data_IF_621717439118
#
_entry.id   IF_621717439118
#
_cell.length_a   1.000
_cell.length_b   1.000
_cell.length_c   1.000
_cell.angle_alpha   90.00
_cell.angle_beta   90.00
_cell.angle_gamma   90.00
#
_symmetry.space_group_name_H-M   'P 1'
#
loop_
_entity.id
_entity.type
_entity.pdbx_description
1 polymer ?
#
# COMPACT_ATOMS: atom_id res chain seq x y z
N UNK A 1 20.25 84.14 37.76
CA UNK A 1 20.57 82.80 38.94
C UNK A 1 20.02 81.86 38.38
N UNK A 2 21.14 80.83 38.98
CA UNK A 2 21.14 79.93 38.85
C UNK A 2 20.40 78.88 39.79
N UNK A 3 19.56 77.56 39.29
CA UNK A 3 19.68 75.76 39.96
C UNK A 3 19.69 74.96 39.29
N UNK A 4 20.47 74.28 38.68
CA UNK A 4 21.06 72.78 38.94
C UNK A 4 19.69 71.99 39.55
N UNK A 5 19.94 71.05 38.55
CA UNK A 5 18.75 70.09 38.87
C UNK A 5 19.45 68.41 38.43
N UNK A 6 19.88 67.72 38.78
CA UNK A 6 20.44 66.46 38.28
C UNK A 6 19.66 65.39 37.98
N UNK A 7 20.13 64.53 37.32
CA UNK A 7 19.26 63.62 36.53
C UNK A 7 19.04 62.17 37.61
N UNK A 8 17.88 62.03 37.55
CA UNK A 8 17.65 60.96 37.90
C UNK A 8 18.26 59.67 36.85
N UNK A 9 18.95 58.98 37.45
CA UNK A 9 18.91 57.35 37.16
C UNK A 9 17.45 56.67 36.62
N UNK A 10 18.01 55.67 35.44
CA UNK A 10 17.12 54.96 34.42
C UNK A 10 17.85 53.66 34.24
N UNK A 11 18.12 53.02 34.85
CA UNK A 11 18.94 51.66 34.83
C UNK A 11 18.21 51.06 35.97
N UNK A 12 17.39 50.16 34.61
CA UNK A 12 16.86 48.40 35.03
C UNK A 12 15.75 48.23 34.30
N UNK A 13 15.74 48.43 32.92
CA UNK A 13 15.14 47.10 32.44
C UNK A 13 15.63 46.03 31.88
N UNK A 14 15.19 45.31 33.40
CA UNK A 14 15.27 43.99 33.25
C UNK A 14 15.39 43.06 31.63
N UNK A 15 15.75 42.68 31.04
CA UNK A 15 15.92 41.25 30.46
C UNK A 15 15.11 40.56 30.21
N UNK A 16 14.06 40.34 29.93
CA UNK A 16 12.80 39.26 30.23
C UNK A 16 12.96 38.48 28.92
N UNK A 17 13.86 37.56 29.09
CA UNK A 17 14.06 36.47 28.05
C UNK A 17 12.85 35.94 27.55
N UNK A 18 12.12 36.09 26.95
CA UNK A 18 10.88 35.19 26.35
C UNK A 18 11.53 33.56 26.56
N UNK A 19 10.55 32.88 27.22
CA UNK A 19 10.76 31.57 26.90
C UNK A 19 10.24 31.55 25.49
N UNK A 20 10.86 31.12 24.67
CA UNK A 20 10.77 30.06 23.23
C UNK A 20 9.91 29.18 23.95
N UNK A 21 8.76 28.84 23.77
CA UNK A 21 8.11 27.02 23.83
C UNK A 21 8.14 26.45 22.61
N UNK A 22 9.14 25.46 22.15
CA UNK A 22 9.11 25.19 21.32
C UNK A 22 8.17 23.48 21.47
N UNK A 23 7.22 23.30 20.68
CA UNK A 23 6.40 21.71 21.29
C UNK A 23 6.69 21.10 20.22
N UNK A 24 7.30 20.14 20.56
CA UNK A 24 8.16 19.60 20.00
C UNK A 24 7.46 17.83 19.49
N UNK A 25 6.89 17.66 18.83
CA UNK A 25 5.91 16.27 18.68
C UNK A 25 6.88 15.14 18.72
N UNK A 26 6.68 13.84 19.24
CA UNK A 26 7.11 12.53 18.78
C UNK A 26 6.97 12.22 17.47
N UNK A 27 8.31 12.26 16.33
CA UNK A 27 8.07 11.76 15.11
C UNK A 27 8.36 10.06 15.17
N UNK A 28 7.14 9.51 14.58
CA UNK A 28 7.34 8.14 14.56
C UNK A 28 8.38 7.50 13.68
N UNK A 29 9.42 6.71 14.11
CA UNK A 29 10.24 6.02 12.89
C UNK A 29 9.56 4.93 12.13
N UNK A 30 9.63 5.14 11.57
CA UNK A 30 8.91 4.01 9.89
C UNK A 30 9.69 3.16 9.93
N UNK A 31 10.97 3.04 9.99
CA UNK A 31 12.09 2.04 9.56
C UNK A 31 12.20 1.02 10.54
N UNK A 32 12.26 1.61 11.97
CA UNK A 32 12.27 0.81 13.46
C UNK A 32 10.68 0.12 12.99
N UNK A 33 9.82 0.80 12.87
CA UNK A 33 8.61 -0.27 13.19
C UNK A 33 8.41 -1.51 11.95
N UNK A 34 8.77 -0.91 10.32
CA UNK A 34 8.90 -2.46 9.86
C UNK A 34 9.65 -3.24 9.97
N UNK A 35 11.06 -2.51 10.52
CA UNK A 35 12.10 -3.35 11.23
C UNK A 35 11.42 -4.52 12.26
N UNK A 36 10.58 -4.30 13.08
CA UNK A 36 9.77 -4.87 14.68
C UNK A 36 8.68 -5.71 13.90
N UNK A 37 7.99 -5.61 12.42
CA UNK A 37 7.67 -6.53 11.92
C UNK A 37 7.76 -8.00 12.07
N UNK A 38 6.51 -8.70 12.48
CA UNK A 38 6.86 -10.30 12.38
C UNK A 38 7.45 -11.05 11.47
N UNK A 39 8.53 -11.14 10.97
CA UNK A 39 9.26 -11.93 9.49
C UNK A 39 8.36 -13.20 9.53
N UNK A 40 7.84 -13.60 7.92
CA UNK A 40 7.86 -14.49 7.76
C UNK A 40 8.04 -15.95 8.84
N UNK A 41 7.44 -17.03 8.87
CA UNK A 41 7.87 -18.16 9.33
C UNK A 41 7.27 -19.40 8.37
N UNK A 42 6.61 -19.37 7.89
CA UNK A 42 6.37 -19.99 6.53
C UNK A 42 6.13 -19.65 5.23
N UNK A 43 5.42 -20.53 4.18
CA UNK A 43 4.88 -19.94 2.54
C UNK A 43 3.64 -18.47 2.79
N UNK A 44 2.83 -19.34 3.57
CA UNK A 44 1.62 -18.96 4.11
C UNK A 44 2.22 -16.80 4.12
N UNK A 45 2.59 -16.68 5.51
CA UNK A 45 3.37 -15.99 6.02
C UNK A 45 4.10 -15.14 5.03
N UNK A 46 4.74 -15.66 4.21
CA UNK A 46 5.97 -15.16 3.20
C UNK A 46 5.08 -14.32 1.86
N UNK A 47 3.61 -15.23 1.43
CA UNK A 47 2.78 -14.18 0.92
C UNK A 47 1.72 -13.30 1.29
N UNK A 48 1.80 -13.10 2.60
CA UNK A 48 0.46 -11.79 3.34
C UNK A 48 0.81 -10.66 2.24
N UNK A 49 1.89 -10.19 1.80
CA UNK A 49 2.58 -9.03 1.11
C UNK A 49 1.68 -8.98 -0.20
N UNK A 50 1.51 -9.89 -0.98
CA UNK A 50 0.53 -10.25 -2.17
C UNK A 50 -0.64 -10.41 -1.56
N UNK A 51 -1.30 -10.97 -1.01
CA UNK A 51 -2.52 -11.38 -0.35
C UNK A 51 -3.17 -10.18 -0.12
N UNK A 52 -2.68 -8.74 0.45
CA UNK A 52 -2.60 -7.56 0.92
C UNK A 52 -3.38 -6.76 -0.47
N UNK A 53 -1.58 -7.06 -1.17
CA UNK A 53 -2.21 -6.36 -2.72
C UNK A 53 -3.47 -6.64 -3.18
N UNK A 54 -3.88 -8.28 -3.50
CA UNK A 54 -4.95 -8.52 -4.13
C UNK A 54 -6.17 -8.12 -3.08
N UNK A 55 -6.40 -8.16 -1.25
CA UNK A 55 -7.39 -7.62 -0.67
C UNK A 55 -7.92 -6.14 -0.92
N UNK A 56 -6.65 -4.99 -1.07
CA UNK A 56 -6.94 -4.17 -1.55
C UNK A 56 -7.63 -4.01 -2.86
N UNK A 57 -6.96 -4.76 -3.86
CA UNK A 57 -7.93 -4.53 -5.37
C UNK A 57 -9.28 -5.27 -5.18
N UNK A 58 -9.97 -6.34 -4.37
CA UNK A 58 -10.64 -6.66 -4.57
C UNK A 58 -11.89 -5.71 -3.46
N UNK A 59 -11.28 -4.85 -2.74
CA UNK A 59 -12.13 -3.90 -2.01
C UNK A 59 -12.27 -2.53 -2.72
N UNK A 60 -11.32 -2.07 -3.78
CA UNK A 60 -11.48 -1.37 -4.66
C UNK A 60 -11.94 -1.76 -5.90
N UNK A 61 -12.24 -2.57 -6.43
CA UNK A 61 -13.51 -3.08 -7.23
C UNK A 61 -14.52 -3.06 -6.49
N UNK A 62 -15.25 -3.86 -5.47
CA UNK A 62 -16.44 -3.46 -4.56
C UNK A 62 -16.87 -2.10 -4.35
N UNK A 63 -16.11 -1.19 -4.46
CA UNK A 63 -16.28 0.01 -3.41
C UNK A 63 -17.12 0.78 -5.27
N UNK A 64 -16.24 0.46 -6.26
CA UNK A 64 -16.78 0.95 -7.27
C UNK A 64 -18.12 0.22 -7.69
N UNK A 65 -18.07 -0.80 -7.77
CA UNK A 65 -18.97 -1.86 -8.91
C UNK A 65 -20.56 -2.15 -7.58
N UNK A 66 -20.17 -2.34 -6.45
CA UNK A 66 -20.95 -2.63 -5.60
C UNK A 66 -21.79 -3.81 -5.98
N UNK A 67 -22.51 -3.88 -6.39
CA UNK A 67 -23.63 -5.52 -6.75
C UNK A 67 -23.25 -6.14 -7.88
N UNK A 68 -22.88 -5.54 -8.55
CA UNK A 68 -22.47 -5.79 -9.95
C UNK A 68 -20.82 -6.11 -10.00
N UNK A 69 -19.97 -6.15 -8.92
CA UNK A 69 -19.40 -6.37 -8.62
C UNK A 69 -18.16 -7.87 -9.28
N UNK A 70 -19.14 -8.97 -9.19
CA UNK A 70 -19.00 -10.05 -9.59
C UNK A 70 -18.72 -10.24 -10.73
N UNK A 71 -19.79 -9.67 -11.86
CA UNK A 71 -19.72 -9.25 -13.45
C UNK A 71 -18.46 -7.89 -13.64
N UNK A 72 -18.55 -6.81 -13.08
CA UNK A 72 -18.12 -6.19 -13.19
C UNK A 72 -16.64 -5.73 -13.18
N UNK A 73 -16.54 -6.03 -11.80
CA UNK A 73 -15.05 -5.93 -11.11
C UNK A 73 -13.79 -6.96 -11.91
N UNK A 74 -13.14 -6.74 -11.89
CA UNK A 74 -11.68 -7.70 -12.44
C UNK A 74 -10.16 -6.77 -11.65
N UNK A 75 -10.01 -8.02 -11.22
CA UNK A 75 -8.80 -8.31 -10.51
C UNK A 75 -7.60 -9.56 -11.34
N UNK A 76 -6.52 -8.77 -11.45
CA UNK A 76 -5.30 -9.21 -11.83
C UNK A 76 -4.29 -9.32 -11.27
N UNK A 77 -3.51 -10.95 -10.76
CA UNK A 77 -2.33 -10.62 -10.17
C UNK A 77 -1.53 -11.55 -10.92
N UNK A 78 -0.17 -11.31 -11.55
CA UNK A 78 1.10 -11.69 -11.77
C UNK A 78 1.84 -12.48 -11.15
N UNK A 79 2.51 -13.85 -10.95
CA UNK A 79 3.39 -13.45 -10.01
C UNK A 79 4.72 -14.45 -10.86
N UNK A 80 5.74 -14.01 -10.91
CA UNK A 80 7.16 -14.14 -11.57
C UNK A 80 8.02 -14.75 -10.60
N UNK A 81 7.75 -15.87 -10.46
CA UNK A 81 8.75 -17.01 -9.77
C UNK A 81 9.91 -17.95 -10.31
N UNK A 82 10.84 -18.28 -9.94
CA UNK A 82 12.09 -19.03 -10.14
C UNK A 82 12.03 -20.12 -9.09
N UNK A 83 13.19 -21.11 -9.24
CA UNK A 83 13.87 -21.97 -7.93
C UNK A 83 14.46 -21.38 -6.98
N UNK A 84 15.34 -19.88 -7.49
CA UNK A 84 16.65 -19.39 -7.24
C UNK A 84 15.72 -18.87 -6.55
N UNK A 85 14.71 -18.14 -6.53
CA UNK A 85 14.25 -16.91 -6.15
C UNK A 85 14.64 -15.38 -6.45
N UNK A 86 15.66 -15.38 -7.08
CA UNK A 86 16.44 -13.84 -7.34
C UNK A 86 16.04 -13.26 -7.77
N UNK A 87 14.81 -13.24 -8.70
CA UNK A 87 14.24 -11.98 -9.67
C UNK A 87 12.58 -12.35 -9.33
N UNK A 88 12.09 -13.11 -8.09
CA UNK A 88 10.46 -12.79 -7.99
C UNK A 88 10.31 -10.93 -8.00
N UNK A 89 9.17 -11.30 -8.94
CA UNK A 89 8.10 -10.00 -9.10
C UNK A 89 6.61 -9.87 -8.74
N UNK A 90 6.10 -9.11 -8.55
CA UNK A 90 4.46 -9.70 -8.81
C UNK A 90 3.92 -8.33 -9.52
N UNK A 91 2.83 -8.27 -9.93
CA UNK A 91 1.97 -7.37 -10.41
C UNK A 91 0.57 -7.20 -9.86
N UNK A 92 -0.11 -6.28 -9.04
CA UNK A 92 -1.58 -6.48 -9.21
C UNK A 92 -2.03 -5.67 -9.47
N UNK A 93 -3.44 -5.56 -10.49
CA UNK A 93 -4.01 -4.45 -11.10
C UNK A 93 -5.31 -4.72 -11.32
N UNK A 94 -6.05 -3.56 -11.09
CA UNK A 94 -7.36 -3.43 -10.93
C UNK A 94 -8.38 -2.47 -11.33
N UNK A 95 -9.61 -3.04 -11.89
CA UNK A 95 -10.83 -1.76 -12.03
C UNK A 95 -11.73 -0.79 -11.57
N UNK A 96 -10.92 -1.01 -10.21
CA UNK A 96 -11.77 -0.53 -9.35
C UNK A 96 -11.42 1.19 -9.36
N UNK A 97 -11.52 1.95 -8.40
CA UNK A 97 -11.76 3.20 -7.76
C UNK A 97 -10.28 3.92 -8.46
N UNK A 98 -9.42 3.26 -8.25
CA UNK A 98 -7.99 3.56 -7.75
C UNK A 98 -7.85 4.80 -6.75
N UNK A 99 -6.88 5.12 -7.00
CA UNK A 99 -6.14 6.15 -5.71
C UNK A 99 -6.73 7.67 -5.68
N UNK A 100 -7.40 7.75 -5.37
CA UNK A 100 -8.51 9.38 -5.28
C UNK A 100 -7.75 9.86 -4.04
N UNK A 101 -8.02 11.03 -4.33
CA UNK A 101 -7.39 12.16 -2.73
C UNK A 101 -7.55 11.54 -1.28
N UNK A 102 -9.14 10.48 -1.03
CA UNK A 102 -9.45 9.53 -0.15
C UNK A 102 -8.50 8.76 0.19
N UNK A 103 -8.29 7.64 -0.94
CA UNK A 103 -7.66 6.50 -0.61
C UNK A 103 -5.88 6.65 -0.95
N UNK A 104 -5.66 8.00 -1.46
CA UNK A 104 -4.24 9.01 -1.24
C UNK A 104 -3.71 9.19 0.39
N UNK A 105 -4.82 9.92 1.16
CA UNK A 105 -5.12 10.48 2.33
C UNK A 105 -4.69 8.96 3.27
N UNK A 106 -5.36 7.92 2.72
CA UNK A 106 -5.71 6.49 3.55
C UNK A 106 -4.18 5.26 3.06
N UNK A 107 -3.53 5.93 1.84
CA UNK A 107 -2.43 5.12 1.88
C UNK A 107 -1.23 6.34 2.23
N UNK A 108 -0.90 7.42 2.38
CA UNK A 108 0.29 8.17 3.21
C UNK A 108 0.27 8.25 4.70
N UNK A 109 -1.37 8.05 5.13
CA UNK A 109 -1.45 8.23 6.44
C UNK A 109 -1.22 6.89 7.27
N UNK A 110 -0.20 6.33 8.61
CA UNK A 110 -0.15 5.25 8.74
C UNK A 110 -0.89 5.00 10.18
N UNK A 111 -1.64 4.02 10.28
CA UNK A 111 -2.74 4.02 11.75
C UNK A 111 -3.96 4.56 11.68
N UNK A 112 -4.70 4.78 10.40
CA UNK A 112 -6.27 5.26 10.49
C UNK A 112 -7.06 4.22 10.27
N UNK A 113 -7.98 4.55 11.74
CA UNK A 113 -9.29 3.94 12.26
C UNK A 113 -10.43 3.21 11.11
N UNK A 114 -9.86 4.32 9.95
CA UNK A 114 -11.08 3.89 8.76
C UNK A 114 -10.75 2.59 8.40
N UNK A 115 -9.70 1.71 8.63
CA UNK A 115 -9.78 0.02 8.37
C UNK A 115 -10.12 -0.82 9.12
N UNK A 116 -10.04 -0.14 10.70
CA UNK A 116 -10.66 -1.10 11.56
C UNK A 116 -11.93 -1.99 11.51
N UNK A 117 -12.73 -0.82 10.45
CA UNK A 117 -14.29 -1.46 9.92
C UNK A 117 -14.24 -2.77 9.39
N UNK A 118 -13.53 -2.62 8.69
CA UNK A 118 -13.70 -3.98 7.52
C UNK A 118 -12.28 -4.65 7.75
N UNK A 119 -11.75 -4.98 9.07
CA UNK A 119 -10.84 -5.87 9.70
C UNK A 119 -9.22 -5.65 9.39
N UNK A 120 -9.30 -4.37 8.31
CA UNK A 120 -7.60 -3.86 7.95
C UNK A 120 -7.28 -3.57 9.64
N UNK A 121 -5.85 -3.75 9.92
CA UNK A 121 -4.90 -3.41 10.88
C UNK A 121 -3.90 -2.24 10.03
N UNK A 122 -4.63 -1.58 9.12
CA UNK A 122 -3.57 -0.59 8.61
C UNK A 122 -1.94 -0.24 8.13
N UNK A 123 -1.75 -2.11 8.73
CA UNK A 123 -0.33 -2.43 8.23
C UNK A 123 0.10 -2.72 6.64
N UNK A 124 -1.10 -3.13 5.80
CA UNK A 124 -0.62 -3.83 4.75
C UNK A 124 0.50 -3.12 3.62
N UNK A 125 0.58 -2.07 3.51
CA UNK A 125 1.39 -1.38 2.97
C UNK A 125 2.90 -1.71 3.40
N UNK A 126 2.78 -1.11 4.85
CA UNK A 126 4.45 -1.79 5.82
C UNK A 126 4.83 -3.21 5.21
N UNK A 127 4.11 -3.80 4.61
CA UNK A 127 4.58 -5.18 4.68
C UNK A 127 4.96 -5.28 3.29
N UNK A 128 4.26 -4.53 2.57
CA UNK A 128 4.92 -4.55 1.11
C UNK A 128 6.62 -3.86 1.03
N UNK A 129 6.51 -2.48 2.13
CA UNK A 129 7.85 -2.02 2.34
C UNK A 129 9.06 -3.12 2.59
N UNK A 130 8.81 -3.96 3.67
CA UNK A 130 9.10 -5.17 4.52
C UNK A 130 9.49 -6.70 3.47
N UNK A 131 8.68 -6.63 2.58
CA UNK A 131 8.59 -7.68 1.55
C UNK A 131 9.65 -7.52 0.50
N UNK A 132 9.17 -6.68 -0.41
CA UNK A 132 9.80 -5.84 -1.57
C UNK A 132 10.78 -4.86 -1.43
N UNK A 133 11.94 -4.98 -2.23
CA UNK A 133 12.94 -4.06 -2.83
C UNK A 133 12.60 -2.46 -3.05
N UNK A 134 11.88 -2.59 -4.00
CA UNK A 134 11.14 -1.22 -5.11
C UNK A 134 9.39 -1.89 -5.33
N UNK A 135 8.96 -1.06 -5.32
CA UNK A 135 7.35 -1.23 -5.75
C UNK A 135 6.95 0.13 -7.00
N UNK A 136 6.64 0.16 -7.88
CA UNK A 136 5.91 0.68 -8.51
C UNK A 136 4.70 0.88 -8.38
N UNK A 137 3.83 2.35 -8.21
CA UNK A 137 2.28 2.27 -8.34
C UNK A 137 2.08 3.61 -9.69
N UNK A 138 0.98 2.99 -10.35
CA UNK A 138 0.46 3.74 -11.14
C UNK A 138 -0.99 3.26 -11.11
N UNK A 139 -2.25 4.65 -11.01
CA UNK A 139 -3.60 4.62 -10.73
C UNK A 139 -3.59 6.02 -12.02
N UNK A 140 -5.38 5.05 -12.09
CA UNK A 140 -6.34 5.82 -12.93
C UNK A 140 -7.17 6.52 -11.89
N UNK A 141 -7.27 7.51 -11.91
CA UNK A 141 -8.30 7.86 -10.40
C UNK A 141 -9.80 9.10 -11.25
N UNK A 142 -10.49 9.53 -10.40
CA UNK A 142 -11.53 10.27 -11.14
C UNK A 142 -11.04 12.04 -10.06
N UNK A 143 -10.85 12.64 -10.51
CA UNK A 143 -10.31 14.14 -10.10
C UNK A 143 -11.46 14.67 -10.30
N UNK A 144 -11.10 15.77 -10.09
CA UNK A 144 -12.69 17.18 -9.86
C UNK A 144 -12.93 17.68 -11.28
N UNK A 145 -12.19 17.21 -12.33
CA UNK A 145 -12.45 17.50 -13.62
C UNK A 145 -11.82 16.28 -14.55
N UNK A 146 -12.40 15.30 -15.16
CA UNK A 146 -11.92 14.23 -15.86
C UNK A 146 -10.95 13.40 -15.00
N UNK A 147 -10.53 12.42 -15.84
CA UNK A 147 -9.52 11.79 -14.97
C UNK A 147 -8.23 11.83 -14.60
N UNK A 148 -7.51 11.84 -13.37
CA UNK A 148 -6.28 11.86 -13.70
C UNK A 148 -5.45 10.68 -13.46
N UNK A 149 -4.14 10.38 -13.59
CA UNK A 149 -2.49 9.44 -13.37
C UNK A 149 -2.50 10.11 -12.22
N UNK A 150 -1.82 8.88 -11.68
CA UNK A 150 -1.28 9.30 -10.17
C UNK A 150 -0.31 8.72 -10.52
N UNK A 151 1.66 8.80 -10.44
CA UNK A 151 2.33 7.81 -10.46
C UNK A 151 3.19 7.77 -9.56
N UNK A 152 4.08 6.61 -8.26
CA UNK A 152 4.98 6.86 -7.92
C UNK A 152 5.68 5.68 -7.10
N UNK A 153 7.08 5.80 -6.71
CA UNK A 153 7.86 4.45 -6.19
C UNK A 153 7.63 4.34 -5.48
N UNK A 154 7.67 3.66 -4.69
CA UNK A 154 7.24 3.13 -2.73
C UNK A 154 8.50 2.25 -2.43
N UNK A 155 9.46 2.44 -1.56
CA UNK A 155 10.58 1.96 -1.24
C UNK A 155 10.87 2.22 0.21
N UNK A 156 11.57 1.39 0.68
CA UNK A 156 12.13 1.69 2.41
C UNK A 156 13.34 2.19 1.97
N UNK A 157 13.40 3.75 2.29
CA UNK A 157 14.67 4.62 2.71
C UNK A 157 14.31 5.36 4.15
N UNK A 158 15.77 6.10 3.78
CA UNK A 158 16.16 6.83 5.72
C UNK A 158 15.36 7.98 5.53
N UNK A 159 14.97 8.56 4.40
CA UNK A 159 13.99 9.66 4.17
C UNK A 159 12.97 9.29 3.56
N UNK A 160 12.26 9.67 2.62
CA UNK A 160 11.26 9.47 1.93
C UNK A 160 10.78 8.00 1.52
N UNK A 161 9.78 7.52 1.71
CA UNK A 161 9.48 6.21 1.05
C UNK A 161 8.69 6.46 -0.24
N UNK A 162 7.84 7.35 -0.53
CA UNK A 162 7.43 7.84 -1.76
C UNK A 162 8.18 8.74 -2.68
N UNK A 163 8.56 8.69 -3.77
CA UNK A 163 9.59 8.91 -4.45
C UNK A 163 8.99 8.90 -5.97
N UNK A 164 8.96 10.39 -7.11
CA UNK A 164 8.79 10.43 -8.07
C UNK A 164 7.41 10.79 -8.04
N UNK A 165 6.81 10.85 -7.35
CA UNK A 165 5.33 11.58 -7.42
C UNK A 165 4.82 12.34 -8.56
N UNK A 166 4.26 11.69 -9.28
CA UNK A 166 3.72 12.80 -10.27
C UNK A 166 2.11 12.58 -10.20
N UNK A 167 1.45 13.99 -10.71
CA UNK A 167 -0.26 13.66 -11.03
C UNK A 167 -0.13 14.52 -12.29
N UNK A 168 -1.49 13.48 -13.31
CA UNK A 168 -0.65 14.29 -14.49
C UNK A 168 -2.51 13.98 -15.27
N UNK A 169 -2.62 14.97 -16.41
CA UNK A 169 -4.46 14.53 -16.84
C UNK A 169 -4.10 13.00 -17.33
N UNK A 170 -5.35 12.18 -17.34
CA UNK A 170 -5.28 11.15 -17.89
C UNK A 170 -5.74 10.49 -19.27
N UNK A 171 -4.99 11.49 -20.11
CA UNK A 171 -5.38 11.48 -21.37
C UNK A 171 -5.52 10.21 -21.81
N UNK A 172 -6.90 9.85 -22.77
CA UNK A 172 -6.80 8.70 -23.45
C UNK A 172 -7.80 7.31 -22.49
N UNK A 173 -7.82 7.62 -21.42
CA UNK A 173 -8.23 6.62 -20.70
C UNK A 173 -9.60 7.48 -20.31
N UNK A 174 -10.45 6.00 -20.15
CA UNK A 174 -12.29 5.83 -20.43
C UNK A 174 -12.68 5.57 -18.99
N UNK A 175 -11.75 5.14 -18.21
CA UNK A 175 -12.19 4.19 -16.31
C UNK A 175 -10.86 4.55 -15.51
N UNK A 176 -11.41 4.48 -14.25
CA UNK A 176 -10.41 4.20 -13.15
C UNK A 176 -9.82 2.88 -13.02
N UNK A 177 -8.41 3.25 -12.54
CA UNK A 177 -7.65 1.71 -12.19
C UNK A 177 -6.66 1.67 -11.55
N UNK A 178 -5.76 0.54 -11.20
CA UNK A 178 -4.71 0.51 -10.19
C UNK A 178 -3.71 -0.42 -10.56
N UNK A 179 -2.22 -0.32 -10.55
CA UNK A 179 -1.81 -0.90 -11.21
C UNK A 179 -0.53 -0.72 -10.02
N UNK A 180 0.15 -2.01 -9.37
CA UNK A 180 1.48 -2.22 -8.75
C UNK A 180 1.87 -3.30 -9.25
N UNK A 181 3.45 -2.85 -8.95
CA UNK A 181 4.45 -3.48 -9.53
C UNK A 181 5.23 -3.90 -8.26
N UNK A 182 5.61 -5.11 -7.81
CA UNK A 182 6.66 -5.02 -6.87
C UNK A 182 7.72 -6.26 -7.78
N UNK A 183 9.17 -5.29 -7.07
CA UNK A 183 10.04 -6.15 -7.70
C UNK A 183 11.35 -6.52 -6.17
N UNK A 184 11.85 -7.58 -6.66
CA UNK A 184 13.02 -8.22 -5.92
C UNK A 184 12.15 -8.74 -4.53
N UNK A 185 12.67 -9.58 -3.65
CA UNK A 185 12.45 -9.91 -2.28
C UNK A 185 13.58 -9.51 -1.24
N UNK A 186 13.21 -8.89 0.00
CA UNK A 186 14.52 -8.80 0.81
C UNK A 186 14.69 -10.20 1.35
N UNK A 187 16.50 -10.12 1.54
CA UNK A 187 16.66 -11.08 2.51
C UNK A 187 16.32 -11.15 4.07
N UNK A 188 15.08 -10.72 4.82
CA UNK A 188 14.50 -10.78 5.55
C UNK A 188 13.73 -11.92 6.36
N UNK A 189 13.90 -13.13 5.87
CA UNK A 189 12.93 -14.14 5.75
C UNK A 189 12.24 -14.39 4.57
N UNK A 190 11.97 -13.49 3.63
CA UNK A 190 11.19 -13.62 2.19
C UNK A 190 11.63 -14.32 1.62
N UNK A 191 12.43 -14.26 1.11
CA UNK A 191 13.80 -14.86 0.50
C UNK A 191 13.83 -16.43 0.33
N UNK A 192 13.40 -16.80 1.81
CA UNK A 192 13.86 -17.89 2.19
C UNK A 192 12.32 -18.95 1.91
N UNK A 193 11.59 -17.64 2.74
CA UNK A 193 9.94 -18.34 2.55
C UNK A 193 9.32 -18.39 1.24
N UNK A 194 9.43 -17.47 0.40
CA UNK A 194 8.25 -17.10 -0.62
C UNK A 194 8.37 -18.41 -1.79
N UNK A 195 7.12 -19.12 -1.94
CA UNK A 195 7.13 -19.82 -3.04
C UNK A 195 8.40 -19.81 -4.58
N UNK A 196 8.82 -20.82 -4.59
CA UNK A 196 9.89 -21.06 -5.88
C UNK A 196 8.84 -21.48 -6.87
N UNK A 197 7.57 -22.57 -6.67
CA UNK A 197 6.49 -23.04 -8.11
C UNK A 197 5.43 -22.29 -7.75
N UNK A 198 4.41 -22.37 -8.85
CA UNK A 198 3.44 -21.90 -8.98
C UNK A 198 2.40 -22.36 -8.58
N UNK A 199 2.10 -23.75 -8.27
CA UNK A 199 1.56 -24.73 -7.81
C UNK A 199 1.21 -24.30 -5.99
N UNK A 200 2.45 -23.84 -5.25
CA UNK A 200 2.46 -23.04 -4.13
C UNK A 200 1.75 -21.85 -3.93
N UNK A 201 1.83 -21.16 -4.62
CA UNK A 201 1.51 -19.31 -5.13
C UNK A 201 -0.39 -19.80 -5.45
N UNK A 202 -0.66 -20.92 -6.42
CA UNK A 202 -2.11 -20.63 -6.41
C UNK A 202 -2.91 -21.54 -5.18
N UNK A 203 -2.18 -22.72 -4.33
CA UNK A 203 -2.82 -23.65 -3.31
C UNK A 203 -2.87 -21.93 -2.09
N UNK A 204 -2.17 -21.23 -2.11
CA UNK A 204 -1.85 -20.32 -0.69
C UNK A 204 -2.72 -18.98 -1.19
N UNK A 205 -3.11 -18.67 -2.54
CA UNK A 205 -4.04 -17.70 -3.41
C UNK A 205 -5.69 -18.37 -2.61
N UNK A 206 -5.69 -19.60 -3.08
CA UNK A 206 -7.16 -20.63 -3.10
C UNK A 206 -7.37 -20.51 -1.97
N UNK A 207 -6.56 -20.87 -0.75
CA UNK A 207 -6.97 -21.44 0.60
C UNK A 207 -7.39 -20.11 1.48
N UNK A 208 -6.31 -18.57 1.15
CA UNK A 208 -6.33 -17.61 1.33
C UNK A 208 -8.12 -16.85 1.10
N UNK A 209 -8.46 -16.71 0.05
CA UNK A 209 -9.57 -16.00 -0.33
C UNK A 209 -10.87 -17.04 -0.56
N UNK A 210 -10.75 -17.78 0.23
CA UNK A 210 -11.83 -19.35 -0.01
C UNK A 210 -13.23 -18.35 0.55
N UNK A 211 -13.32 -17.72 1.53
CA UNK A 211 -14.29 -17.38 1.90
C UNK A 211 -14.48 -16.02 1.37
N UNK A 212 -14.05 -15.18 0.58
CA UNK A 212 -14.34 -14.20 -0.43
C UNK A 212 -14.59 -14.92 -1.62
N UNK A 213 -13.73 -15.97 -2.48
CA UNK A 213 -14.77 -16.51 -3.62
C UNK A 213 -16.29 -17.27 -3.22
N UNK A 214 -16.64 -17.85 -2.23
CA UNK A 214 -18.08 -18.51 -1.73
C UNK A 214 -18.77 -17.35 -1.33
N UNK A 215 -18.25 -15.99 -0.90
CA UNK A 215 -19.29 -15.23 -0.26
C UNK A 215 -20.15 -14.14 -1.24
N UNK A 216 -19.83 -14.76 -2.91
CA UNK A 216 -20.78 -14.00 -3.79
C UNK A 216 -20.57 -12.77 -4.70
N UNK A 217 -19.52 -12.05 -4.13
CA UNK A 217 -19.30 -10.69 -3.68
C UNK A 217 -17.87 -10.71 -4.50
N UNK A 218 -17.02 -12.05 -4.49
CA UNK A 218 -15.67 -11.39 -5.26
C UNK A 218 -15.45 -10.60 -7.20
N UNK A 219 -15.14 -10.24 -7.29
CA UNK A 219 -14.60 -9.41 -8.78
C UNK A 219 -14.40 -11.10 -9.13
N UNK A 220 -13.95 -10.78 -10.85
CA UNK A 220 -13.35 -11.97 -11.69
C UNK A 220 -11.78 -11.51 -11.48
N UNK A 221 -11.10 -12.27 -10.85
CA UNK A 221 -9.57 -12.21 -9.94
C UNK A 221 -9.12 -13.56 -11.00
N UNK A 222 -7.91 -12.94 -11.74
CA UNK A 222 -6.77 -13.86 -12.65
C UNK A 222 -5.74 -13.95 -11.74
N UNK A 223 -5.27 -15.17 -11.85
CA UNK A 223 -3.58 -15.40 -11.08
C UNK A 223 -2.65 -15.93 -11.89
N UNK A 224 -1.87 -14.97 -12.93
CA UNK A 224 -1.30 -15.84 -13.71
C UNK A 224 0.42 -16.56 -12.75
N UNK A 225 0.98 -17.18 -12.82
CA UNK A 225 2.24 -17.89 -12.50
C UNK A 225 2.75 -18.68 -13.45
N UNK A 226 4.13 -17.75 -14.04
CA UNK A 226 4.66 -18.40 -15.31
C UNK A 226 3.68 -18.84 -16.20
N UNK A 227 3.41 -19.53 -17.07
CA UNK A 227 2.45 -20.00 -17.79
C UNK A 227 1.03 -20.44 -17.52
N UNK A 228 1.26 -20.90 -16.35
CA UNK A 228 0.04 -21.21 -15.46
C UNK A 228 -0.90 -19.79 -15.34
N UNK A 229 -2.25 -20.05 -15.37
CA UNK A 229 -2.90 -19.17 -15.47
C UNK A 229 -4.54 -19.99 -14.45
N UNK A 230 -4.75 -19.24 -13.09
CA UNK A 230 -6.18 -19.86 -12.50
C UNK A 230 -7.14 -18.34 -12.69
N UNK A 231 -8.28 -18.86 -12.99
CA UNK A 231 -9.59 -17.99 -12.75
C UNK A 231 -10.60 -18.38 -11.77
N UNK A 232 -10.73 -17.07 -10.74
CA UNK A 232 -11.38 -17.18 -9.61
C UNK A 232 -12.72 -16.74 -9.83
N UNK A 233 -14.40 -17.13 -9.16
CA UNK A 233 -14.10 -18.05 -8.12
C UNK A 233 -14.28 -19.03 -9.16
N UNK A 234 -14.04 -19.38 -10.30
CA UNK A 234 -14.11 -20.48 -11.61
C UNK A 234 -13.61 -21.69 -10.46
N UNK A 235 -12.14 -21.85 -10.69
CA UNK A 235 -11.03 -23.19 -10.39
C UNK A 235 -11.48 -23.83 -9.23
N UNK A 236 -12.20 -22.97 -8.28
CA UNK A 236 -12.72 -23.39 -6.68
C UNK A 236 -13.73 -24.90 -7.25
N UNK A 237 -14.60 -24.42 -8.39
CA UNK A 237 -15.66 -25.63 -8.93
C UNK A 237 -15.06 -26.69 -9.21
N UNK A 238 -13.89 -26.58 -9.52
CA UNK A 238 -12.98 -28.02 -10.78
C UNK A 238 -12.43 -28.60 -8.98
N UNK A 239 -11.76 -28.10 -7.46
CA UNK A 239 -11.52 -28.64 -6.62
C UNK A 239 -12.13 -29.09 -5.92
N UNK A 240 -13.85 -28.92 -6.00
CA UNK A 240 -14.83 -29.77 -5.10
C UNK A 240 -15.55 -30.46 -5.80
N UNK A 241 -14.88 -30.76 -7.11
CA UNK A 241 -15.68 -32.11 -7.69
C UNK A 241 -14.85 -33.10 -7.70
#
# INVERSE_FOLDING_TARGET
LTMSGAPSDISSIGNIRAKEHFMTSLRPNLLKRIERLPKPTNVASAMQPLFEAISNAIHSTQAKYGETVAHDGRVVATVFTDRKKENVSATVEDNGVGLDQTNWDAFTTTDTDNKIRMGGKGVGRLLWLDCFKEISINSVFQGEVGLKRRSFRFMLTLEDQIMEHEIIDALGETSTSFYAKFKGLRDNGYLERFPGRGNFVFRHVTSHFLPTFIGGSCPHLTVHVGDETREYPRAIDEIVR
#
